data_IF_204782588621
#
_entry.id   IF_204782588621
#
_cell.length_a   1.000
_cell.length_b   1.000
_cell.length_c   1.000
_cell.angle_alpha   90.00
_cell.angle_beta   90.00
_cell.angle_gamma   90.00
#
_symmetry.space_group_name_H-M   'P 1'
#
loop_
_entity.id
_entity.type
_entity.pdbx_description
1 polymer ?
#
# COMPACT_ATOMS: atom_id res chain seq x y z
N UNK A 1 -2.13 5.48 -5.14
CA UNK A 1 -1.27 6.09 -5.41
C UNK A 1 -1.87 6.29 -7.40
N UNK A 2 -1.68 5.03 -7.74
CA UNK A 2 -3.00 5.04 -8.92
C UNK A 2 -4.01 5.70 -8.68
N UNK A 3 -4.83 5.76 -7.95
CA UNK A 3 -6.32 6.12 -7.15
C UNK A 3 -6.03 7.74 -6.83
N UNK A 4 -5.02 8.76 -6.70
CA UNK A 4 -4.89 9.80 -7.17
C UNK A 4 -4.85 10.38 -8.35
N UNK A 5 -4.51 9.89 -9.41
CA UNK A 5 -4.15 9.43 -10.82
C UNK A 5 -5.72 9.45 -11.32
N UNK A 6 -6.28 8.80 -10.74
CA UNK A 6 -8.17 8.45 -11.19
C UNK A 6 -8.43 9.37 -10.91
N UNK A 7 -8.37 9.37 -9.48
CA UNK A 7 -9.56 10.92 -9.10
C UNK A 7 -8.82 12.34 -9.60
N UNK A 8 -8.11 12.39 -10.43
CA UNK A 8 -7.48 13.75 -10.97
C UNK A 8 -7.93 13.33 -12.36
N UNK A 9 -8.26 12.19 -13.05
CA UNK A 9 -9.00 11.92 -14.89
C UNK A 9 -10.28 12.22 -13.99
N UNK A 10 -11.22 11.89 -13.04
CA UNK A 10 -12.16 11.91 -13.03
C UNK A 10 -12.91 13.46 -12.43
N UNK A 11 -11.97 14.12 -12.47
CA UNK A 11 -11.96 15.47 -12.02
C UNK A 11 -12.36 16.28 -13.21
N UNK A 12 -10.91 15.98 -14.01
CA UNK A 12 -10.28 16.66 -15.22
C UNK A 12 -11.70 16.53 -16.57
N UNK A 13 -12.14 15.03 -16.09
CA UNK A 13 -13.12 14.61 -17.51
C UNK A 13 -14.11 15.58 -17.77
N UNK A 14 -14.33 15.77 -19.09
CA UNK A 14 -15.31 16.42 -19.57
C UNK A 14 -16.87 15.10 -20.12
N UNK A 15 -17.33 15.72 -20.18
CA UNK A 15 -19.04 14.91 -20.82
C UNK A 15 -18.68 14.47 -22.16
N UNK A 16 -18.12 15.11 -22.86
CA UNK A 16 -17.53 15.36 -24.57
C UNK A 16 -16.20 14.99 -24.72
N UNK A 17 -15.56 15.37 -23.46
CA UNK A 17 -13.84 15.34 -23.82
C UNK A 17 -13.68 13.90 -24.22
N UNK A 18 -12.13 13.76 -25.12
CA UNK A 18 -11.57 12.41 -25.43
C UNK A 18 -10.73 11.73 -24.33
N UNK A 19 -11.10 10.54 -23.69
CA UNK A 19 -10.94 10.17 -22.57
C UNK A 19 -9.61 9.56 -22.48
N UNK A 20 -9.34 9.33 -23.81
CA UNK A 20 -7.38 8.93 -23.68
C UNK A 20 -6.75 10.09 -23.70
N UNK A 21 -7.59 11.19 -24.19
CA UNK A 21 -6.72 12.52 -24.49
C UNK A 21 -6.02 13.20 -23.03
N UNK A 22 -7.46 12.86 -22.08
CA UNK A 22 -7.51 13.50 -20.55
C UNK A 22 -6.13 12.64 -20.04
N UNK A 23 -6.79 10.94 -20.15
CA UNK A 23 -5.45 10.39 -19.23
C UNK A 23 -4.29 10.85 -19.72
N UNK A 24 -3.45 10.66 -20.85
CA UNK A 24 -2.00 10.89 -21.38
C UNK A 24 -2.16 11.92 -20.59
N UNK A 25 -2.71 13.12 -21.14
CA UNK A 25 -2.19 14.04 -20.89
C UNK A 25 -1.75 14.38 -18.67
N UNK A 26 -2.69 14.02 -17.92
CA UNK A 26 -1.94 13.65 -16.83
C UNK A 26 -1.49 12.42 -16.60
N UNK A 27 -0.98 11.76 -17.08
CA UNK A 27 0.31 10.86 -17.04
C UNK A 27 1.21 11.41 -17.76
N UNK A 28 1.28 11.88 -18.81
CA UNK A 28 2.59 12.74 -19.35
C UNK A 28 3.21 13.80 -18.21
N UNK A 29 2.01 14.86 -17.87
CA UNK A 29 2.62 15.97 -16.88
C UNK A 29 2.15 15.88 -15.19
N UNK A 30 2.07 14.38 -14.24
CA UNK A 30 1.62 14.74 -13.40
C UNK A 30 1.85 15.61 -12.55
N UNK A 31 2.86 16.13 -12.55
CA UNK A 31 3.63 17.46 -11.78
C UNK A 31 2.24 18.79 -12.20
N UNK A 32 2.01 18.88 -12.95
CA UNK A 32 0.77 20.00 -12.89
C UNK A 32 -0.42 19.59 -12.78
N UNK A 33 -0.72 18.62 -12.04
CA UNK A 33 -2.09 18.16 -11.44
C UNK A 33 -1.41 17.63 -9.99
N UNK A 34 -0.46 18.17 -9.45
CA UNK A 34 0.18 17.73 -7.90
C UNK A 34 0.02 16.88 -7.39
N UNK A 35 0.04 15.40 -8.48
CA UNK A 35 -0.08 14.44 -7.81
C UNK A 35 0.51 13.37 -6.68
N UNK A 36 1.78 13.70 -6.75
CA UNK A 36 2.98 13.53 -5.81
C UNK A 36 2.81 14.50 -4.28
N UNK A 37 2.61 15.52 -4.73
CA UNK A 37 2.56 16.87 -3.46
C UNK A 37 1.78 16.41 -3.10
N UNK A 38 0.31 15.96 -3.29
CA UNK A 38 -0.73 15.80 -2.05
C UNK A 38 -0.50 14.46 -1.92
N UNK A 39 0.07 13.37 -2.11
CA UNK A 39 0.45 12.37 -1.23
C UNK A 39 1.63 12.37 -0.54
N UNK A 40 2.64 13.27 -0.56
CA UNK A 40 3.69 13.68 0.23
C UNK A 40 3.18 14.44 1.35
N UNK A 41 1.53 15.13 1.71
CA UNK A 41 1.24 16.01 2.78
C UNK A 41 0.43 14.29 3.67
N UNK A 42 0.54 13.05 3.22
CA UNK A 42 0.11 12.12 3.86
C UNK A 42 1.34 11.54 4.55
N UNK A 43 0.89 11.70 6.44
CA UNK A 43 1.89 11.08 7.24
C UNK A 43 2.04 9.22 7.34
N UNK A 44 1.44 8.84 6.57
CA UNK A 44 1.33 7.84 6.65
C UNK A 44 1.98 6.63 5.65
N UNK A 45 2.56 7.43 4.20
CA UNK A 45 3.39 7.32 3.57
C UNK A 45 4.77 7.69 3.53
N UNK A 46 5.63 6.70 2.99
CA UNK A 46 6.58 7.53 3.18
C UNK A 46 7.55 7.66 1.36
N UNK A 47 8.20 8.60 1.04
CA UNK A 47 8.29 8.62 -0.19
C UNK A 47 9.47 7.86 -0.78
N UNK A 48 9.91 6.68 -0.29
CA UNK A 48 10.54 5.39 -0.58
C UNK A 48 9.24 4.64 -1.17
N UNK A 49 8.52 4.35 -0.77
CA UNK A 49 7.32 4.01 -1.24
C UNK A 49 6.35 3.92 -2.70
N UNK A 50 6.80 5.38 -2.83
CA UNK A 50 6.25 5.90 -4.28
C UNK A 50 7.36 5.67 -5.38
N UNK A 51 6.82 4.76 -6.38
CA UNK A 51 7.56 4.64 -7.57
C UNK A 51 7.44 5.98 -8.29
N UNK A 52 8.90 6.25 -9.37
CA UNK A 52 9.01 7.40 -9.88
C UNK A 52 7.79 7.51 -10.76
N UNK A 53 7.61 8.57 -11.49
CA UNK A 53 6.28 9.09 -12.26
C UNK A 53 6.99 8.87 -13.80
N UNK A 54 8.35 8.61 -14.64
CA UNK A 54 8.21 7.57 -15.14
C UNK A 54 7.91 6.17 -15.07
N UNK A 55 8.30 5.22 -14.07
CA UNK A 55 7.71 4.12 -13.74
C UNK A 55 6.17 3.86 -14.46
N UNK A 56 5.46 5.05 -13.64
CA UNK A 56 3.81 5.21 -13.61
C UNK A 56 3.42 5.16 -15.06
N UNK A 57 4.04 6.25 -16.20
CA UNK A 57 4.16 6.35 -17.06
C UNK A 57 3.99 5.02 -18.23
N UNK A 58 5.13 4.79 -17.80
CA UNK A 58 5.55 3.05 -18.73
C UNK A 58 4.20 1.97 -18.34
N UNK A 59 3.75 1.82 -17.04
CA UNK A 59 2.84 1.03 -16.18
C UNK A 59 1.17 1.60 -17.07
N UNK A 60 0.58 3.18 -16.94
CA UNK A 60 -0.01 3.38 -17.92
C UNK A 60 0.27 3.30 -19.86
N UNK A 61 0.56 2.93 -20.04
CA UNK A 61 0.74 2.44 -21.40
C UNK A 61 0.10 1.29 -21.94
N UNK A 62 0.53 0.63 -20.65
CA UNK A 62 0.34 -1.25 -21.22
C UNK A 62 -1.34 -1.26 -20.35
N UNK A 63 -2.09 -0.22 -19.05
CA UNK A 63 -2.98 -0.57 -18.60
C UNK A 63 -3.34 1.14 -18.67
N UNK A 64 -4.28 1.01 -19.41
CA UNK A 64 -5.15 2.50 -19.58
C UNK A 64 -5.68 3.23 -18.24
N UNK A 65 -5.24 4.17 -17.80
CA UNK A 65 -5.96 4.76 -16.48
C UNK A 65 -7.84 4.92 -16.62
N UNK A 66 -8.08 4.82 -17.45
CA UNK A 66 -10.19 4.68 -17.29
C UNK A 66 -10.12 3.17 -17.11
N UNK A 67 -9.54 2.35 -16.81
CA UNK A 67 -10.45 0.77 -17.08
C UNK A 67 -9.87 0.25 -15.83
N UNK A 68 -9.01 1.29 -14.79
CA UNK A 68 -8.95 0.82 -13.09
C UNK A 68 -10.27 1.60 -12.60
N UNK A 69 -10.59 0.77 -11.00
CA UNK A 69 -11.47 1.24 -10.48
C UNK A 69 -10.73 1.98 -9.41
N UNK A 70 -11.87 2.84 -8.79
CA UNK A 70 -11.38 3.43 -7.71
C UNK A 70 -11.14 2.91 -6.59
N UNK A 71 -10.27 3.18 -5.39
CA UNK A 71 -10.32 2.49 -4.51
C UNK A 71 -11.70 2.29 -3.15
N UNK A 72 -12.40 3.45 -3.37
CA UNK A 72 -13.64 3.49 -2.83
C UNK A 72 -14.77 2.23 -3.68
N UNK A 73 -14.40 2.34 -4.55
CA UNK A 73 -15.32 0.90 -5.40
C UNK A 73 -15.11 -0.35 -4.78
N UNK A 74 -13.54 -0.33 -4.38
CA UNK A 74 -13.68 -1.71 -3.86
C UNK A 74 -14.43 -1.89 -2.25
N UNK A 75 -14.46 -1.10 -1.70
CA UNK A 75 -15.39 -0.57 0.21
C UNK A 75 -16.55 -1.29 -0.05
N UNK A 76 -16.63 -2.31 0.69
CA UNK A 76 -17.92 -3.41 0.79
C UNK A 76 -18.85 -2.80 2.21
N UNK A 77 -20.05 -2.41 2.28
CA UNK A 77 -20.90 -2.52 3.28
C UNK A 77 -20.45 -3.40 4.68
N UNK A 78 -20.59 -4.48 3.89
CA UNK A 78 -20.41 -5.79 5.26
C UNK A 78 -18.21 -5.63 5.56
N UNK A 79 -17.95 -5.86 4.86
CA UNK A 79 -16.40 -5.94 4.88
C UNK A 79 -15.61 -5.19 4.76
N UNK A 80 -16.37 -3.57 4.98
CA UNK A 80 -15.14 -2.42 5.37
C UNK A 80 -14.60 -1.96 3.47
N UNK A 81 -13.42 -1.15 3.94
CA UNK A 81 -12.36 -1.04 2.89
C UNK A 81 -11.46 -2.13 3.07
N UNK A 82 -10.79 -2.72 1.81
CA UNK A 82 -9.87 -3.60 2.18
C UNK A 82 -7.99 -2.73 2.38
N UNK A 83 -8.30 -1.57 2.21
CA UNK A 83 -7.35 -0.40 2.71
C UNK A 83 -7.08 -0.50 4.07
N UNK A 84 -8.20 -0.50 5.03
CA UNK A 84 -8.49 -0.77 6.61
C UNK A 84 -8.33 -1.90 6.92
N UNK A 85 -8.17 -3.06 6.32
CA UNK A 85 -7.60 -4.61 6.44
C UNK A 85 -6.13 -4.50 7.04
N UNK A 86 -5.27 -3.62 5.87
CA UNK A 86 -4.10 -3.42 5.53
C UNK A 86 -3.34 -2.60 7.02
N UNK A 87 -4.25 -1.86 7.11
CA UNK A 87 -3.90 -0.75 8.33
C UNK A 87 -3.82 -1.37 10.01
N UNK A 88 -4.98 -2.23 9.77
CA UNK A 88 -4.89 -3.19 11.12
C UNK A 88 -3.69 -4.54 10.99
N UNK A 89 -3.46 -4.53 9.76
CA UNK A 89 -2.36 -5.53 10.18
C UNK A 89 -1.12 -4.98 10.32
N UNK A 90 -0.95 -3.93 9.73
CA UNK A 90 0.40 -3.11 10.19
C UNK A 90 0.22 -3.01 11.66
N UNK A 91 -0.26 -2.16 12.22
CA UNK A 91 -0.44 -1.88 13.79
C UNK A 91 -0.61 -2.74 14.55
N UNK A 92 -1.46 -3.57 14.42
CA UNK A 92 -1.72 -4.74 15.17
C UNK A 92 -1.16 -6.23 15.17
N UNK A 93 -1.91 -6.61 13.87
CA UNK A 93 -1.27 -8.18 13.50
C UNK A 93 0.09 -8.55 13.68
N UNK A 94 1.02 -7.51 12.74
CA UNK A 94 2.50 -7.87 12.74
C UNK A 94 3.15 -7.31 14.34
N UNK A 95 2.86 -7.03 14.84
CA UNK A 95 3.39 -6.78 16.18
C UNK A 95 2.90 -7.62 17.09
N UNK A 96 1.74 -7.95 17.15
CA UNK A 96 1.31 -9.19 17.83
C UNK A 96 1.72 -10.51 17.75
N UNK A 97 2.41 -10.98 16.13
CA UNK A 97 2.85 -11.98 16.12
C UNK A 97 4.09 -11.93 16.35
N UNK A 98 4.99 -11.29 16.39
CA UNK A 98 6.79 -11.06 16.41
C UNK A 98 6.46 -10.92 18.19
N UNK A 99 5.42 -10.42 18.86
CA UNK A 99 5.94 -10.18 20.14
C UNK A 99 5.48 -12.01 20.60
N UNK A 100 4.63 -12.73 20.04
CA UNK A 100 4.21 -13.92 20.00
C UNK A 100 5.74 -14.93 19.79
N UNK A 101 6.12 -14.70 19.00
CA UNK A 101 7.61 -15.66 18.52
C UNK A 101 8.35 -14.99 18.88
N UNK A 102 8.69 -13.89 19.51
CA UNK A 102 9.99 -13.60 20.33
C UNK A 102 9.69 -14.53 21.44
N UNK A 103 8.37 -14.25 22.20
CA UNK A 103 7.89 -15.36 23.39
C UNK A 103 8.27 -17.18 23.36
N UNK A 104 7.94 -17.10 22.09
CA UNK A 104 7.91 -18.55 21.56
C UNK A 104 9.49 -19.48 21.27
N UNK A 105 10.60 -18.26 21.44
CA UNK A 105 11.77 -18.37 20.89
C UNK A 105 12.65 -18.49 22.78
N UNK A 106 12.51 -17.43 22.96
CA UNK A 106 12.62 -17.26 24.38
C UNK A 106 12.60 -18.62 25.21
N UNK A 107 10.84 -19.39 25.62
CA UNK A 107 11.03 -20.25 26.16
C UNK A 107 11.74 -21.80 25.72
N UNK A 108 11.66 -21.54 23.89
CA UNK A 108 12.73 -22.65 23.63
C UNK A 108 14.18 -22.46 24.19
N UNK A 109 14.64 -21.61 24.48
CA UNK A 109 16.19 -21.18 24.95
C UNK A 109 15.91 -21.79 26.48
N UNK A 110 15.42 -21.24 26.95
CA UNK A 110 15.25 -21.24 28.73
C UNK A 110 14.85 -22.99 28.40
N UNK A 111 14.01 -23.84 27.52
CA UNK A 111 13.91 -25.43 27.88
C UNK A 111 15.40 -25.55 27.64
N UNK A 112 16.00 -25.23 26.69
CA UNK A 112 17.47 -26.05 25.94
C UNK A 112 18.52 -26.00 27.31
N UNK A 113 18.67 -24.26 27.83
CA UNK A 113 19.51 -24.44 29.14
C UNK A 113 19.13 -25.08 30.17
N UNK A 114 17.56 -25.49 30.85
CA UNK A 114 17.52 -26.26 31.37
C UNK A 114 17.78 -27.59 31.31
N UNK A 115 17.57 -27.83 30.12
CA UNK A 115 17.76 -29.46 29.47
C UNK A 115 19.63 -29.86 29.67
N UNK A 116 20.53 -29.03 29.40
CA UNK A 116 21.77 -29.03 29.18
C UNK A 116 22.60 -29.04 31.26
N UNK A 117 21.58 -28.34 31.68
CA UNK A 117 22.17 -28.12 33.18
C UNK A 117 21.74 -29.37 34.28
N UNK A 118 20.82 -30.20 33.59
CA UNK A 118 20.58 -31.54 34.34
C UNK A 118 21.32 -32.48 33.93
N UNK A 119 22.17 -32.67 33.00
CA UNK A 119 23.36 -33.62 32.98
C UNK A 119 24.80 -33.36 33.49
N UNK A 120 24.81 -33.68 34.78
CA UNK A 120 26.08 -34.44 35.75
C UNK A 120 25.46 -35.40 36.20
N UNK A 121 26.45 -36.56 36.30
CA UNK A 121 26.94 -37.64 36.53
C UNK A 121 26.60 -38.78 36.65
N UNK A 122 26.91 -39.29 35.55
CA UNK A 122 27.18 -41.16 35.43
C UNK A 122 28.60 -41.36 35.90
#
# INVERSE_FOLDING_TARGET
MVDCYLTTYYNHKSVFGNRKQVADEIIEHPQDYHIYEGLSTLTNISRYDLPDPEVYKDFFKLNPLYDFQQLSATCTYFRGCPINRLDVAIAYDLPELVGTHKKLIENALAEAESQSTAAPGS
#
